data_IF_370752059700
#
_entry.id   IF_370752059700
#
_cell.length_a   1.000
_cell.length_b   1.000
_cell.length_c   1.000
_cell.angle_alpha   90.00
_cell.angle_beta   90.00
_cell.angle_gamma   90.00
#
_symmetry.space_group_name_H-M   'P 1'
#
loop_
_entity.id
_entity.type
_entity.pdbx_description
1 polymer ?
#
# COMPACT_ATOMS: atom_id res chain seq x y z
N UNK A 1 16.72 40.06 20.80
CA UNK A 1 17.01 39.67 19.80
C UNK A 1 17.85 38.52 19.59
N UNK A 2 18.08 37.12 20.03
CA UNK A 2 18.57 36.21 20.19
C UNK A 2 17.58 35.30 20.05
N UNK A 3 15.97 35.37 20.92
CA UNK A 3 15.12 34.57 20.51
C UNK A 3 14.38 34.56 19.26
N UNK A 4 14.07 35.58 18.45
CA UNK A 4 13.61 35.81 17.48
C UNK A 4 14.40 34.76 16.18
N UNK A 5 15.87 34.77 16.33
CA UNK A 5 16.76 34.00 15.43
C UNK A 5 16.16 32.38 15.53
N UNK A 6 16.35 32.47 16.77
CA UNK A 6 15.71 30.51 17.17
C UNK A 6 14.11 30.04 16.80
N UNK A 7 13.35 30.82 16.59
CA UNK A 7 12.34 30.79 16.26
C UNK A 7 11.66 30.56 14.32
N UNK A 8 12.57 31.10 14.08
CA UNK A 8 13.21 31.36 12.73
C UNK A 8 13.37 30.12 11.87
N UNK A 9 14.28 29.82 12.64
CA UNK A 9 15.93 28.06 12.49
C UNK A 9 14.41 27.08 12.42
N UNK A 10 13.46 27.14 13.48
CA UNK A 10 12.12 25.99 13.78
C UNK A 10 11.33 26.06 12.57
N UNK A 11 10.93 27.08 12.29
CA UNK A 11 10.21 27.17 10.93
C UNK A 11 10.59 26.79 9.69
N UNK A 12 11.90 26.64 9.77
CA UNK A 12 12.73 26.54 8.25
C UNK A 12 12.91 24.58 8.55
N UNK A 13 12.95 24.19 9.17
CA UNK A 13 12.50 22.36 9.59
C UNK A 13 11.31 21.82 9.16
N UNK A 14 10.01 22.23 9.55
CA UNK A 14 8.52 21.94 9.43
C UNK A 14 8.32 21.52 7.96
N UNK A 15 9.09 21.76 7.15
CA UNK A 15 8.65 21.74 5.32
C UNK A 15 8.44 20.64 5.21
N UNK A 16 9.50 19.09 4.95
CA UNK A 16 10.14 18.30 4.25
C UNK A 16 10.49 17.01 4.75
N UNK A 17 9.38 16.52 5.51
CA UNK A 17 9.35 14.94 5.84
C UNK A 17 8.12 14.50 5.26
N UNK A 18 7.88 15.04 4.05
CA UNK A 18 6.81 13.77 3.38
C UNK A 18 7.40 12.67 2.86
N UNK A 19 7.24 11.80 3.56
CA UNK A 19 7.88 10.18 2.27
C UNK A 19 7.54 10.21 1.09
N UNK A 20 8.82 10.18 0.50
CA UNK A 20 8.38 10.19 -1.45
C UNK A 20 7.47 8.86 -1.54
N UNK A 21 6.76 9.52 -2.17
CA UNK A 21 5.91 7.91 -3.34
C UNK A 21 7.31 7.39 -4.11
N UNK A 22 7.47 6.35 -3.62
CA UNK A 22 8.10 5.20 -4.31
C UNK A 22 7.60 4.80 -5.95
N UNK A 23 7.07 5.41 -6.72
CA UNK A 23 6.41 5.31 -7.91
C UNK A 23 7.55 5.48 -9.16
N UNK A 24 8.64 5.65 -9.19
CA UNK A 24 9.62 5.96 -9.93
C UNK A 24 10.03 5.11 -10.43
N UNK A 25 9.72 4.04 -11.35
CA UNK A 25 10.27 2.64 -11.94
C UNK A 25 11.07 2.94 -13.23
N UNK A 26 11.59 1.52 -13.04
CA UNK A 26 12.26 2.01 -14.45
C UNK A 26 11.05 1.11 -15.35
N UNK A 27 11.67 0.73 -16.73
CA UNK A 27 10.34 -0.03 -17.54
C UNK A 27 10.03 -1.49 -16.95
N UNK A 28 11.05 -1.99 -17.10
CA UNK A 28 11.20 -3.66 -16.65
C UNK A 28 10.70 -3.52 -15.35
N UNK A 29 10.66 -2.81 -13.99
CA UNK A 29 10.21 -2.55 -12.67
C UNK A 29 8.55 -2.13 -13.07
N UNK A 30 7.97 -1.38 -14.06
CA UNK A 30 6.53 -1.26 -13.60
C UNK A 30 5.99 -2.70 -14.54
N UNK A 31 6.50 -2.88 -15.31
CA UNK A 31 5.68 -4.29 -16.03
C UNK A 31 5.90 -5.52 -14.96
N UNK A 32 7.19 -5.58 -14.49
CA UNK A 32 7.04 -6.72 -13.25
C UNK A 32 5.94 -6.26 -11.87
N UNK A 33 5.33 -4.77 -11.25
CA UNK A 33 4.73 -4.48 -11.08
C UNK A 33 3.16 -5.05 -11.35
N UNK A 34 3.01 -4.66 -13.21
CA UNK A 34 1.45 -5.23 -13.82
C UNK A 34 1.60 -6.67 -13.56
N UNK A 35 2.37 -7.44 -13.82
CA UNK A 35 2.30 -9.18 -13.80
C UNK A 35 2.40 -9.10 -12.30
N UNK A 36 2.39 -8.96 -10.99
CA UNK A 36 2.49 -9.50 -9.81
C UNK A 36 0.97 -8.58 -8.96
N UNK A 37 0.23 -7.67 -9.62
CA UNK A 37 -0.98 -7.16 -9.93
C UNK A 37 -1.88 -8.05 -10.43
N UNK A 38 -1.58 -8.69 -11.19
CA UNK A 38 -2.52 -9.63 -12.78
C UNK A 38 -2.57 -11.18 -11.58
N UNK A 39 -1.32 -11.72 -11.10
CA UNK A 39 -1.74 -12.58 -10.55
C UNK A 39 -2.18 -12.71 -8.68
N UNK A 40 -1.89 -11.34 -7.96
CA UNK A 40 -2.22 -11.19 -7.16
C UNK A 40 -2.80 -9.81 -6.90
N UNK A 41 -4.25 -9.77 -7.31
CA UNK A 41 -4.77 -8.58 -7.21
C UNK A 41 -5.19 -7.96 -6.46
N UNK A 42 -5.37 -8.37 -4.79
CA UNK A 42 -5.76 -7.99 -3.47
C UNK A 42 -4.78 -7.62 -3.12
N UNK A 43 -4.74 -6.02 -2.32
CA UNK A 43 -3.62 -5.46 -2.01
C UNK A 43 -3.76 -4.64 -0.95
N UNK A 44 -3.42 -4.16 -0.10
CA UNK A 44 -3.73 -2.87 0.76
C UNK A 44 -3.14 -1.70 0.50
N UNK A 45 -3.92 -0.30 0.29
CA UNK A 45 -3.12 0.69 0.44
C UNK A 45 -2.76 1.09 1.67
N UNK A 46 -1.86 1.12 2.39
CA UNK A 46 -1.09 1.22 4.09
C UNK A 46 -0.08 2.21 3.51
N UNK A 47 0.05 3.10 4.48
CA UNK A 47 1.37 4.09 5.07
C UNK A 47 1.56 3.03 6.16
N UNK A 48 2.35 2.30 6.66
CA UNK A 48 2.91 1.72 7.76
C UNK A 48 3.90 2.67 8.99
N UNK A 49 4.47 3.78 8.09
CA UNK A 49 5.27 4.73 8.93
C UNK A 49 4.41 6.42 9.25
N UNK A 50 2.77 6.35 8.67
CA UNK A 50 1.84 7.16 9.58
C UNK A 50 1.50 6.77 10.90
N UNK A 51 1.51 8.27 11.86
CA UNK A 51 0.51 7.88 12.58
C UNK A 51 -0.02 7.24 12.66
N UNK A 52 -0.99 6.64 13.57
CA UNK A 52 -2.16 6.11 13.48
C UNK A 52 -3.56 7.12 13.99
N UNK A 53 -2.76 8.25 14.44
CA UNK A 53 -3.87 9.28 14.52
C UNK A 53 -4.03 10.60 13.79
N UNK A 54 -3.45 10.70 12.68
CA UNK A 54 -3.63 11.16 11.82
C UNK A 54 -4.43 11.31 10.24
N UNK A 55 -4.82 12.16 9.69
CA UNK A 55 -5.82 12.19 8.15
C UNK A 55 -5.07 11.17 7.40
N UNK A 56 -4.14 10.64 7.56
CA UNK A 56 -3.87 9.46 6.32
C UNK A 56 -4.23 7.92 7.17
N UNK A 57 -4.28 8.29 9.05
CA UNK A 57 -4.38 7.22 9.24
C UNK A 57 -5.48 6.12 8.79
N UNK A 58 -6.41 6.46 9.17
CA UNK A 58 -7.59 6.15 9.21
C UNK A 58 -8.10 5.39 7.18
N UNK A 59 -7.17 5.28 6.83
CA UNK A 59 -7.16 4.39 5.86
C UNK A 59 -6.54 3.21 5.23
N UNK A 60 -6.45 2.48 6.03
CA UNK A 60 -6.13 0.88 5.37
C UNK A 60 -7.32 0.37 5.14
N UNK A 61 -6.91 0.40 3.56
CA UNK A 61 -7.60 -0.55 2.61
C UNK A 61 -7.47 -1.59 1.51
N UNK A 62 -8.76 -2.44 1.88
CA UNK A 62 -8.34 -3.82 1.10
C UNK A 62 -8.93 -3.12 -0.14
N UNK A 63 -8.33 -3.53 -1.05
CA UNK A 63 -8.29 -3.24 -2.33
C UNK A 63 -8.45 -4.45 -3.58
N UNK A 64 -8.87 -4.49 -4.77
CA UNK A 64 -8.93 -5.38 -5.68
C UNK A 64 -8.48 -4.54 -6.93
N UNK A 65 -7.40 -4.71 -7.44
CA UNK A 65 -7.20 -4.47 -8.67
C UNK A 65 -8.06 -4.82 -9.61
N UNK A 66 -8.15 -3.94 -10.70
CA UNK A 66 -9.11 -4.81 -11.84
C UNK A 66 -8.48 -4.04 -13.34
N UNK A 67 -7.66 -2.71 -13.32
CA UNK A 67 -6.74 -2.75 -14.35
C UNK A 67 -5.09 -2.10 -13.69
N UNK A 68 -5.05 -2.04 -14.88
CA UNK A 68 -3.16 -1.48 -14.63
C UNK A 68 -2.88 -0.68 -15.87
N UNK A 69 -2.34 0.53 -15.83
CA UNK A 69 -1.87 1.28 -17.17
C UNK A 69 -0.52 1.40 -16.62
N UNK A 70 1.03 1.55 -17.63
CA UNK A 70 2.16 2.09 -17.61
C UNK A 70 1.97 3.59 -18.18
N UNK A 71 2.60 4.53 -17.19
CA UNK A 71 2.47 5.97 -17.58
C UNK A 71 3.68 6.37 -17.63
N UNK A 72 4.25 7.81 -17.44
CA UNK A 72 5.76 8.12 -17.52
C UNK A 72 5.80 8.82 -15.70
N UNK A 73 6.35 9.02 -15.13
CA UNK A 73 6.49 9.09 -13.83
C UNK A 73 6.40 10.90 -13.76
N UNK A 74 5.46 11.32 -13.47
CA UNK A 74 4.93 12.53 -12.92
C UNK A 74 6.40 13.55 -12.64
N UNK A 75 7.20 13.28 -12.34
CA UNK A 75 7.97 13.61 -11.34
C UNK A 75 9.46 13.40 -11.64
N UNK A 76 9.28 12.36 -12.48
CA UNK A 76 11.07 11.55 -12.99
C UNK A 76 10.17 11.28 -14.33
N UNK A 77 10.46 12.54 -15.54
CA UNK A 77 10.00 11.93 -16.87
C UNK A 77 10.71 11.31 -17.52
N UNK A 78 11.90 10.90 -17.07
CA UNK A 78 12.72 9.69 -17.16
C UNK A 78 12.41 8.09 -17.19
N UNK A 79 11.60 8.04 -15.94
CA UNK A 79 10.62 6.54 -15.31
C UNK A 79 8.93 6.71 -16.14
N UNK A 80 8.67 5.43 -15.09
CA UNK A 80 7.63 5.26 -15.29
C UNK A 80 7.01 4.86 -13.63
N UNK A 81 5.79 5.06 -13.60
CA UNK A 81 4.72 4.58 -13.07
C UNK A 81 3.63 3.90 -13.76
N UNK A 82 3.04 2.89 -12.66
CA UNK A 82 2.03 2.42 -12.89
C UNK A 82 0.59 2.80 -12.03
N UNK A 83 0.00 3.29 -12.90
CA UNK A 83 -1.79 3.43 -12.14
C UNK A 83 -2.76 2.33 -12.54
N UNK A 84 -4.05 2.26 -11.28
CA UNK A 84 -4.81 1.45 -11.87
C UNK A 84 -6.03 1.93 -10.89
N UNK A 85 -6.86 1.05 -11.73
CA UNK A 85 -8.52 1.08 -11.42
C UNK A 85 -8.51 0.41 -10.17
N UNK A 86 -9.25 0.52 -8.97
CA UNK A 86 -9.37 -0.27 -7.85
C UNK A 86 -10.88 -0.32 -7.29
N UNK A 87 -11.20 -1.86 -6.72
CA UNK A 87 -12.42 -1.93 -5.94
C UNK A 87 -11.81 -1.82 -4.69
N UNK A 88 -12.57 -0.87 -3.85
CA UNK A 88 -12.57 -1.30 -2.43
C UNK A 88 -12.72 -2.31 -1.95
N UNK A 89 -12.99 -2.95 -1.23
CA UNK A 89 -13.66 -4.49 -0.84
C UNK A 89 -13.89 -4.23 0.53
N UNK A 90 -12.65 -3.77 1.76
CA UNK A 90 -12.59 -3.77 3.05
C UNK A 90 -11.71 -2.58 3.51
N UNK A 91 -12.52 -1.54 4.12
CA UNK A 91 -11.76 -0.72 5.53
C UNK A 91 -11.46 -1.30 6.51
N UNK A 92 -10.07 -1.48 7.07
CA UNK A 92 -9.09 -2.16 8.39
C UNK A 92 -9.15 -0.52 9.39
N UNK A 93 -9.35 -0.55 10.47
CA UNK A 93 -8.69 0.20 11.73
C UNK A 93 -6.83 0.52 11.61
N UNK A 94 -6.72 1.36 11.26
CA UNK A 94 -5.34 1.30 11.63
C UNK A 94 -5.09 1.60 13.13
N UNK A 95 -4.27 0.38 13.96
CA UNK A 95 -3.93 0.66 15.18
C UNK A 95 -2.43 1.09 15.53
N UNK A 96 -1.94 1.16 16.58
CA UNK A 96 -0.32 1.24 16.58
C UNK A 96 0.38 0.13 16.30
N UNK A 97 -0.12 -1.20 16.57
CA UNK A 97 0.51 -2.37 15.75
C UNK A 97 0.67 -2.84 13.99
N UNK A 98 -0.53 -2.22 13.30
CA UNK A 98 -0.65 -2.17 12.50
C UNK A 98 -2.61 -2.58 11.93
N UNK A 99 -2.61 -2.71 10.75
CA UNK A 99 -3.85 -2.70 10.70
C UNK A 99 -5.10 -4.08 10.85
N UNK A 100 -5.95 -3.66 11.68
CA UNK A 100 -6.72 -4.19 12.49
C UNK A 100 -7.75 -5.41 11.09
N UNK A 101 -7.23 -6.13 11.18
CA UNK A 101 -7.94 -7.12 9.97
C UNK A 101 -9.24 -8.43 10.53
N UNK A 102 -9.52 -7.61 11.71
CA UNK A 102 -11.14 -8.32 12.53
C UNK A 102 -11.66 -7.21 12.83
N UNK A 103 -11.52 -6.09 12.59
CA UNK A 103 -12.04 -5.07 13.16
C UNK A 103 -13.14 -4.28 11.63
N UNK A 104 -12.85 -5.31 10.50
CA UNK A 104 -13.11 -4.44 9.36
C UNK A 104 -14.54 -3.74 9.25
N UNK A 105 -14.81 -2.96 8.41
CA UNK A 105 -16.36 -2.34 7.63
C UNK A 105 -16.34 -2.26 6.11
N UNK A 106 -17.28 -2.67 5.88
CA UNK A 106 -17.51 -2.14 4.59
C UNK A 106 -17.98 -1.11 4.40
N UNK A 107 -18.16 0.24 2.69
CA UNK A 107 -19.02 1.14 2.78
C UNK A 107 -19.45 0.75 1.08
N UNK A 108 -20.56 1.52 1.03
CA UNK A 108 -20.96 1.36 -0.42
C UNK A 108 -19.94 0.65 -1.09
N UNK A 109 -20.30 0.67 -2.33
CA UNK A 109 -19.22 -0.03 -3.54
C UNK A 109 -18.35 1.52 -3.74
N UNK A 110 -17.15 1.88 -3.92
CA UNK A 110 -16.24 2.38 -3.65
C UNK A 110 -15.07 1.96 -4.97
N UNK A 111 -15.29 2.84 -5.97
CA UNK A 111 -14.11 2.76 -7.32
C UNK A 111 -13.32 3.74 -6.77
N UNK A 112 -11.76 3.41 -7.17
CA UNK A 112 -10.55 4.66 -6.75
C UNK A 112 -9.71 4.52 -8.24
N UNK A 113 -8.77 5.42 -8.58
CA UNK A 113 -7.65 5.35 -8.94
C UNK A 113 -6.72 5.99 -8.59
N UNK A 114 -5.41 5.12 -8.43
CA UNK A 114 -4.66 6.22 -8.31
C UNK A 114 -3.11 5.52 -8.82
N UNK A 115 -1.95 6.28 -7.97
CA UNK A 115 -0.65 5.30 -8.61
C UNK A 115 0.21 4.39 -7.64
N UNK A 116 0.61 3.39 -8.12
CA UNK A 116 1.03 2.56 -7.03
C UNK A 116 2.48 2.95 -6.52
N UNK A 117 2.88 3.44 -5.16
CA UNK A 117 3.63 3.20 -4.37
C UNK A 117 4.24 2.64 -3.82
N UNK A 118 5.37 1.95 -4.25
CA UNK A 118 6.15 0.37 -4.06
C UNK A 118 5.79 0.11 -2.16
N UNK A 119 6.47 1.49 -1.40
CA UNK A 119 6.02 1.42 -0.05
C UNK A 119 5.15 1.60 0.61
N UNK A 120 3.57 2.12 -0.18
CA UNK A 120 2.62 2.21 0.51
C UNK A 120 1.57 1.06 0.01
N UNK A 121 1.38 0.73 -0.91
CA UNK A 121 1.09 -0.68 -1.95
C UNK A 121 1.63 -2.02 -1.15
N UNK A 122 1.01 -2.79 -0.12
CA UNK A 122 1.07 -4.28 -0.03
C UNK A 122 0.41 -5.50 -0.48
N UNK A 123 1.16 -6.53 -0.97
CA UNK A 123 0.72 -8.00 -1.25
C UNK A 123 1.22 -8.42 -0.74
N UNK A 124 0.24 -9.85 -1.07
CA UNK A 124 0.68 -11.23 -1.02
C UNK A 124 1.98 -11.80 -0.86
N UNK A 125 2.72 -11.78 -0.02
CA UNK A 125 4.44 -12.30 -0.39
C UNK A 125 4.40 -14.32 0.16
N UNK A 126 4.81 -14.75 -0.88
CA UNK A 126 4.22 -16.20 -0.85
C UNK A 126 5.48 -16.92 -0.28
N UNK A 127 6.68 -16.34 0.55
CA UNK A 127 7.40 -16.68 1.29
C UNK A 127 7.23 -16.79 2.61
N UNK A 128 6.47 -15.42 2.95
CA UNK A 128 6.42 -14.65 4.69
C UNK A 128 4.86 -15.09 4.90
N UNK A 129 3.98 -15.76 3.80
CA UNK A 129 2.29 -16.14 3.83
C UNK A 129 1.42 -14.79 4.95
N UNK A 130 2.00 -13.77 4.20
CA UNK A 130 1.67 -12.39 4.71
C UNK A 130 1.59 -11.65 3.89
N UNK A 131 0.78 -10.52 4.09
CA UNK A 131 1.20 -8.96 3.49
C UNK A 131 2.44 -8.37 3.41
N UNK A 132 3.50 -7.72 2.93
CA UNK A 132 4.32 -7.28 2.70
C UNK A 132 4.33 -6.07 1.46
N UNK A 133 5.01 -5.16 2.11
CA UNK A 133 5.34 -4.03 0.83
C UNK A 133 5.54 -4.50 -0.28
N UNK A 134 5.13 -3.82 -1.72
CA UNK A 134 5.13 -4.52 -3.16
C UNK A 134 6.69 -4.76 -3.16
N UNK A 135 7.96 -3.49 -2.62
CA UNK A 135 9.22 -3.46 -3.00
C UNK A 135 9.99 -4.95 -2.46
N UNK A 136 8.86 -5.34 -1.31
CA UNK A 136 9.49 -7.04 -1.31
C UNK A 136 9.62 -8.15 -1.83
N UNK A 137 7.98 -8.10 -2.87
CA UNK A 137 8.02 -9.05 -3.85
C UNK A 137 8.70 -8.87 -5.07
N UNK A 138 8.77 -7.57 -5.94
CA UNK A 138 9.14 -7.06 -7.03
C UNK A 138 10.23 -6.05 -6.72
N UNK A 139 11.62 -6.64 -7.66
CA UNK A 139 12.49 -5.55 -7.32
C UNK A 139 12.07 -4.54 -7.58
N UNK A 140 13.31 -3.55 -6.54
CA UNK A 140 13.09 -2.38 -6.64
C UNK A 140 14.23 -1.68 -6.08
N UNK A 141 15.72 -1.24 -7.17
CA UNK A 141 16.37 -0.80 -6.97
C UNK A 141 16.64 1.05 -6.01
N UNK A 142 15.84 1.38 -6.22
CA UNK A 142 15.47 2.76 -4.99
C UNK A 142 15.52 2.91 -3.99
N UNK A 143 15.30 1.16 -2.96
CA UNK A 143 14.84 0.69 -1.86
C UNK A 143 16.45 -0.19 -1.87
N UNK A 144 17.49 0.64 -0.77
CA UNK A 144 18.18 0.17 0.06
C UNK A 144 18.02 -1.10 0.84
N UNK A 145 18.93 -2.33 0.38
CA UNK A 145 18.84 -3.43 1.31
C UNK A 145 18.35 -3.77 2.26
N UNK A 146 18.76 -2.04 3.33
CA UNK A 146 18.54 -2.14 4.51
C UNK A 146 17.86 -2.02 5.26
N UNK A 147 16.54 -1.25 4.59
CA UNK A 147 15.62 -0.64 4.92
C UNK A 147 14.64 -1.90 4.87
N UNK A 148 14.00 -1.54 6.40
CA UNK A 148 12.66 -2.86 6.65
C UNK A 148 11.58 -1.55 6.96
N UNK A 149 10.10 -1.99 6.56
CA UNK A 149 8.97 -1.70 6.85
C UNK A 149 9.08 -1.06 8.38
N UNK A 150 8.13 0.19 8.43
CA UNK A 150 8.27 0.84 9.89
C UNK A 150 7.08 -0.38 10.41
N UNK A 151 6.18 -1.37 9.84
CA UNK A 151 5.34 -2.03 10.76
C UNK A 151 5.24 -3.36 10.22
N UNK A 152 5.49 -4.29 10.83
CA UNK A 152 5.90 -5.47 10.88
C UNK A 152 4.52 -6.51 9.74
N UNK A 153 4.90 -7.47 9.02
CA UNK A 153 3.92 -7.95 7.86
C UNK A 153 2.55 -8.76 8.82
N UNK A 154 1.41 -8.42 8.00
CA UNK A 154 0.36 -8.92 8.86
C UNK A 154 -0.50 -9.71 7.62
N UNK A 155 -1.42 -10.90 8.28
CA UNK A 155 -1.96 -12.04 7.27
C UNK A 155 -3.58 -11.07 6.66
N UNK A 156 -3.23 -11.35 5.59
CA UNK A 156 -4.96 -10.85 4.75
C UNK A 156 -5.85 -11.76 5.71
N UNK A 157 -6.96 -10.75 6.02
CA UNK A 157 -8.82 -10.97 6.27
C UNK A 157 -8.78 -13.09 5.84
N UNK A 158 -9.24 -13.63 6.51
CA UNK A 158 -9.57 -14.90 6.36
C UNK A 158 -11.08 -14.55 5.52
N UNK A 159 -11.88 -15.88 4.26
CA UNK A 159 -13.39 -15.08 4.06
C UNK A 159 -14.18 -15.39 5.29
N UNK A 160 -14.08 -15.77 6.64
CA UNK A 160 -14.45 -15.75 7.98
C UNK A 160 -14.83 -14.53 8.38
N UNK A 161 -12.98 -13.95 8.48
CA UNK A 161 -13.12 -12.91 9.38
C UNK A 161 -13.84 -12.06 8.56
N UNK A 162 -14.14 -11.70 7.05
CA UNK A 162 -14.50 -11.08 5.95
C UNK A 162 -16.01 -11.28 5.70
N UNK A 163 -17.21 -12.06 6.54
CA UNK A 163 -17.89 -12.86 6.43
C UNK A 163 -19.23 -11.25 6.22
N UNK A 164 -19.72 -11.04 5.32
CA UNK A 164 -21.10 -10.20 5.05
C UNK A 164 -19.93 -8.90 4.87
N UNK A 165 -18.53 -8.67 4.74
CA UNK A 165 -18.00 -7.24 4.92
C UNK A 165 -17.47 -7.72 3.19
N UNK A 166 -16.57 -8.31 3.07
CA UNK A 166 -15.91 -8.92 1.49
C UNK A 166 -16.79 -9.68 0.88
N UNK A 167 -17.60 -8.72 0.37
CA UNK A 167 -18.84 -10.03 -0.78
C UNK A 167 -18.22 -10.29 -1.89
N UNK A 168 -16.73 -9.98 -2.19
CA UNK A 168 -15.97 -10.34 -3.78
C UNK A 168 -15.75 -11.83 -3.31
N UNK A 169 -16.63 -12.52 -4.36
CA UNK A 169 -16.01 -14.20 -4.55
C UNK A 169 -14.82 -14.63 -4.81
N UNK A 170 -14.28 -13.76 -5.72
CA UNK A 170 -13.02 -14.25 -6.52
C UNK A 170 -11.94 -13.68 -5.85
N UNK A 171 -12.41 -12.80 -4.56
CA UNK A 171 -11.69 -12.93 -3.23
C UNK A 171 -11.38 -14.47 -2.15
N UNK A 172 -12.41 -14.92 -2.35
CA UNK A 172 -12.54 -16.09 -1.81
C UNK A 172 -12.13 -17.46 -2.23
N UNK A 173 -12.12 -17.44 -3.62
CA UNK A 173 -11.68 -18.63 -4.70
C UNK A 173 -9.60 -18.05 -4.53
N UNK A 174 -9.22 -17.03 -4.36
CA UNK A 174 -8.25 -16.36 -4.88
C UNK A 174 -7.19 -16.85 -3.29
N UNK A 175 -7.98 -16.66 -2.05
CA UNK A 175 -7.27 -16.85 -0.80
C UNK A 175 -7.14 -18.18 -0.26
N UNK A 176 -8.43 -19.13 -1.03
CA UNK A 176 -8.13 -20.43 -0.91
C UNK A 176 -7.13 -21.01 -1.56
N UNK A 177 -6.51 -20.71 -3.28
CA UNK A 177 -5.32 -20.87 -3.81
C UNK A 177 -4.14 -20.37 -3.22
N UNK A 178 -4.11 -19.45 -2.73
CA UNK A 178 -2.81 -18.88 -2.30
C UNK A 178 -2.62 -19.08 -1.05
N UNK A 179 -3.23 -19.07 -0.09
CA UNK A 179 -3.67 -18.75 1.21
C UNK A 179 -3.50 -19.99 1.96
N UNK A 180 -4.62 -20.72 1.36
CA UNK A 180 -5.57 -21.43 2.17
C UNK A 180 -5.12 -22.84 2.16
N UNK A 181 -3.50 -23.22 2.11
CA UNK A 181 -3.10 -24.54 2.09
C UNK A 181 -2.24 -24.45 3.28
#
# INVERSE_FOLDING_TARGET
MKNLFIALLFLTIANFSFADSWDNLTKEQAEAVVRELEENPYIFDYCDCCSHEGSYAAKVRLLKVTSTEIKPCAWEPESFSVTVDVVVIAHLPYQEAGPDVTAMTSKKKEIDVYTIAMNYTWTYNPGEKSASPLYTTVPYDKYDTDKKPCKSYFKFPTPEQGKGIIKDGKYKSWYKKKIGK
#
